data_IF_236850008592
#
_entry.id   IF_236850008592
#
_cell.length_a   1.000
_cell.length_b   1.000
_cell.length_c   1.000
_cell.angle_alpha   90.00
_cell.angle_beta   90.00
_cell.angle_gamma   90.00
#
_symmetry.space_group_name_H-M   'P 1'
#
loop_
_entity.id
_entity.type
_entity.pdbx_description
1 polymer ?
#
# COMPACT_ATOMS: atom_id res chain seq x y z
N UNK A 1 11.14 -13.59 -23.53
CA UNK A 1 10.37 -13.64 -22.07
C UNK A 1 9.43 -13.90 -22.21
N UNK A 2 8.55 -14.90 -22.43
CA UNK A 2 7.15 -15.22 -22.58
C UNK A 2 6.60 -15.03 -21.44
N UNK A 3 5.65 -14.36 -21.05
CA UNK A 3 4.82 -13.57 -19.80
C UNK A 3 4.38 -14.90 -19.83
N UNK A 4 4.88 -15.73 -18.49
CA UNK A 4 4.24 -17.00 -17.99
C UNK A 4 2.66 -16.68 -17.57
N UNK A 5 2.27 -15.84 -17.45
CA UNK A 5 1.08 -15.10 -17.04
C UNK A 5 0.37 -14.23 -17.67
N UNK A 6 -0.86 -14.05 -17.51
CA UNK A 6 -1.51 -12.72 -18.20
C UNK A 6 -1.15 -11.61 -17.29
N UNK A 7 -0.95 -10.16 -18.00
CA UNK A 7 -0.41 -9.39 -18.07
C UNK A 7 -1.20 -8.09 -16.83
N UNK A 8 -2.81 -8.78 -16.63
CA UNK A 8 -3.24 -8.94 -15.25
C UNK A 8 -2.98 -9.22 -14.25
N UNK A 9 -2.76 -10.77 -14.34
CA UNK A 9 -2.15 -11.82 -13.56
C UNK A 9 -0.87 -11.51 -13.03
N UNK A 10 0.12 -10.59 -13.73
CA UNK A 10 1.07 -10.62 -13.50
C UNK A 10 1.52 -9.16 -12.24
N UNK A 11 0.10 -8.17 -12.86
CA UNK A 11 0.14 -6.98 -11.89
C UNK A 11 -0.47 -7.27 -10.62
N UNK A 12 -1.13 -8.32 -10.40
CA UNK A 12 -2.02 -8.10 -9.17
C UNK A 12 -0.94 -9.13 -8.64
N UNK A 13 -0.31 -10.28 -8.62
CA UNK A 13 0.48 -10.72 -8.03
C UNK A 13 1.54 -9.97 -7.63
N UNK A 14 2.02 -8.92 -8.23
CA UNK A 14 3.16 -7.73 -7.53
C UNK A 14 2.75 -7.29 -6.69
N UNK A 15 1.48 -6.45 -6.99
CA UNK A 15 0.88 -5.57 -5.70
C UNK A 15 0.50 -6.51 -4.77
N UNK A 16 0.14 -7.52 -4.54
CA UNK A 16 0.01 -8.41 -3.30
C UNK A 16 1.12 -8.63 -3.20
N UNK A 17 2.21 -9.01 -3.65
CA UNK A 17 3.78 -9.60 -2.54
C UNK A 17 4.16 -8.52 -2.39
N UNK A 18 3.64 -7.03 -2.78
CA UNK A 18 4.94 -5.96 -2.43
C UNK A 18 4.19 -5.43 -1.04
N UNK A 19 2.93 -5.43 -0.79
CA UNK A 19 2.16 -5.42 0.35
C UNK A 19 2.55 -6.45 1.29
N UNK A 20 2.72 -7.78 0.72
CA UNK A 20 3.00 -9.01 1.87
C UNK A 20 4.86 -8.52 2.51
N UNK A 21 5.37 -8.03 1.10
CA UNK A 21 6.60 -7.31 1.73
C UNK A 21 6.91 -6.72 2.89
N UNK A 22 5.51 -5.32 2.57
CA UNK A 22 6.00 -4.36 3.24
C UNK A 22 5.85 -4.88 4.87
N UNK A 23 4.39 -5.44 5.19
CA UNK A 23 4.13 -6.30 6.14
C UNK A 23 5.45 -7.19 6.66
N UNK A 24 5.97 -8.16 6.00
CA UNK A 24 6.96 -8.75 6.57
C UNK A 24 8.26 -8.04 7.36
N UNK A 25 8.62 -7.08 6.35
CA UNK A 25 10.11 -5.85 6.71
C UNK A 25 9.56 -5.55 8.12
N UNK A 26 7.83 -5.07 8.52
CA UNK A 26 7.59 -4.15 9.68
C UNK A 26 7.61 -5.43 10.82
N UNK A 27 7.48 -6.37 10.86
CA UNK A 27 7.20 -7.61 11.86
C UNK A 27 8.98 -7.95 11.70
N UNK A 28 9.38 -8.60 10.88
CA UNK A 28 10.42 -9.36 11.54
C UNK A 28 11.89 -8.72 10.89
N UNK A 29 12.27 -7.55 10.70
CA UNK A 29 13.27 -7.04 10.94
C UNK A 29 12.78 -5.43 11.59
N UNK A 30 11.98 -5.24 11.88
CA UNK A 30 11.41 -3.85 12.20
C UNK A 30 11.19 -3.99 14.07
N UNK A 31 10.77 -5.57 14.07
CA UNK A 31 10.39 -6.34 15.61
C UNK A 31 9.44 -5.54 16.26
N UNK A 32 8.31 -5.05 15.78
CA UNK A 32 7.39 -4.42 16.44
C UNK A 32 6.99 -5.24 17.23
N UNK A 33 7.42 -5.20 18.81
CA UNK A 33 6.99 -6.12 19.81
C UNK A 33 5.65 -5.41 20.20
N UNK A 34 4.41 -6.40 19.75
CA UNK A 34 2.89 -6.15 20.67
C UNK A 34 3.19 -6.76 22.25
N UNK A 35 4.38 -6.69 22.56
CA UNK A 35 4.80 -6.66 24.19
C UNK A 35 5.44 -5.47 24.88
N UNK A 36 5.11 -3.94 23.87
CA UNK A 36 5.99 -3.09 24.36
C UNK A 36 5.14 -2.02 25.15
N UNK A 37 4.91 -2.48 26.33
CA UNK A 37 3.96 -2.31 27.65
C UNK A 37 2.93 -1.24 27.29
N UNK A 38 2.76 -0.44 26.13
CA UNK A 38 1.50 0.19 26.12
C UNK A 38 0.17 -0.01 24.79
N UNK A 39 -0.72 -0.28 24.61
CA UNK A 39 -1.13 -0.47 23.12
C UNK A 39 -1.10 0.78 22.45
N UNK A 40 -0.36 1.65 22.56
CA UNK A 40 -0.04 2.79 21.45
C UNK A 40 0.98 2.54 20.33
N UNK A 41 1.91 1.89 20.21
CA UNK A 41 2.47 1.15 18.93
C UNK A 41 1.88 0.81 17.78
N UNK A 42 0.61 -0.26 18.42
CA UNK A 42 -0.52 -0.56 17.09
C UNK A 42 -1.10 0.96 16.94
N UNK A 43 -1.65 1.28 17.73
CA UNK A 43 -2.51 2.69 17.51
C UNK A 43 -1.80 3.35 16.46
N UNK A 44 -0.68 3.77 16.36
CA UNK A 44 0.25 4.57 16.02
C UNK A 44 0.69 4.15 14.50
N UNK A 45 0.95 2.44 14.59
CA UNK A 45 1.17 1.90 13.27
C UNK A 45 -0.23 1.79 11.88
N UNK A 46 -1.47 1.54 12.65
CA UNK A 46 -3.06 1.54 12.00
C UNK A 46 -3.08 3.09 11.99
N UNK A 47 -2.85 4.42 12.64
CA UNK A 47 -3.01 5.57 12.04
C UNK A 47 -2.24 5.88 10.63
N UNK A 48 -0.79 5.59 10.85
CA UNK A 48 0.35 5.85 9.20
C UNK A 48 -0.33 5.28 8.07
N UNK A 49 -0.87 4.15 8.77
CA UNK A 49 -1.04 3.27 7.41
C UNK A 49 -2.41 3.63 6.63
N UNK A 50 -3.47 3.88 7.83
CA UNK A 50 -4.68 4.87 7.19
C UNK A 50 -4.28 6.03 6.19
N UNK A 51 -3.44 6.85 7.35
CA UNK A 51 -2.53 8.25 6.06
C UNK A 51 -2.06 8.06 4.74
N UNK A 52 -1.53 6.61 5.06
CA UNK A 52 -1.22 6.26 3.93
C UNK A 52 -1.45 5.77 2.66
N UNK A 53 -3.12 4.66 3.16
CA UNK A 53 -3.81 4.86 1.93
C UNK A 53 -4.66 6.33 1.29
N UNK A 54 -4.84 7.14 2.68
CA UNK A 54 -6.02 8.11 2.46
C UNK A 54 -4.74 9.05 1.15
N UNK A 55 -3.80 9.23 1.38
CA UNK A 55 -2.91 10.22 0.65
C UNK A 55 -2.37 9.37 -0.23
N UNK A 56 -2.04 7.55 -0.47
CA UNK A 56 -2.05 7.30 -1.98
C UNK A 56 -3.17 7.34 -2.84
N UNK A 57 -4.15 6.62 -2.49
CA UNK A 57 -5.53 6.30 -2.85
C UNK A 57 -6.23 7.62 -3.44
N UNK A 58 -6.18 9.35 -2.38
CA UNK A 58 -7.02 9.97 -2.65
C UNK A 58 -5.97 11.30 -3.71
N UNK A 59 -4.50 10.78 -3.92
CA UNK A 59 -3.64 11.10 -5.00
C UNK A 59 -4.07 10.86 -6.26
N UNK A 60 -4.04 9.31 -5.99
CA UNK A 60 -4.00 8.55 -7.32
C UNK A 60 -5.57 9.25 -7.98
N UNK A 61 -6.92 9.10 -7.35
CA UNK A 61 -7.78 9.67 -7.52
C UNK A 61 -7.93 11.02 -7.92
N UNK A 62 -6.86 12.24 -7.03
CA UNK A 62 -7.67 13.43 -7.70
C UNK A 62 -6.98 13.40 -9.04
N UNK A 63 -5.49 12.54 -9.06
CA UNK A 63 -4.73 12.94 -10.54
C UNK A 63 -5.76 12.19 -11.96
N UNK A 64 -6.34 10.65 -11.51
CA UNK A 64 -7.13 10.39 -12.67
C UNK A 64 -8.81 11.31 -13.01
N UNK A 65 -9.08 11.90 -11.53
CA UNK A 65 -10.50 13.13 -11.73
C UNK A 65 -10.14 14.33 -12.24
N UNK A 66 -8.30 14.85 -12.68
CA UNK A 66 -8.02 15.99 -13.02
C UNK A 66 -7.47 15.62 -14.34
N UNK A 67 -7.17 14.72 -14.58
CA UNK A 67 -6.69 13.69 -15.81
C UNK A 67 -8.27 14.10 -17.04
N UNK A 68 -9.24 13.26 -16.54
CA UNK A 68 -10.58 13.12 -16.95
C UNK A 68 -11.40 14.73 -17.57
N UNK A 69 -11.47 15.11 -16.64
CA UNK A 69 -11.38 16.68 -16.39
C UNK A 69 -10.29 17.74 -17.55
N UNK A 70 -9.56 17.78 -17.47
CA UNK A 70 -8.47 18.31 -18.27
C UNK A 70 -8.66 17.26 -19.68
N UNK A 71 -8.70 16.18 -20.09
CA UNK A 71 -8.64 16.04 -21.06
C UNK A 71 -9.97 15.77 -22.45
N UNK A 72 -11.22 16.42 -21.22
CA UNK A 72 -12.21 16.36 -22.15
C UNK A 72 -12.41 18.01 -23.00
N UNK A 73 -11.53 18.51 -22.47
CA UNK A 73 -11.71 20.32 -22.29
C UNK A 73 -11.11 20.54 -24.10
#
# INVERSE_FOLDING_TARGET
>A
MSGALSTATTVVVIAVTAVLQILVQLVMFMHMNTKADEGWNLMSFVFTLTILVLVVGGSLWIMQHLHLNMMIG
#
